data_IF_283574902702
#
_entry.id   IF_283574902702
#
_cell.length_a   1.000
_cell.length_b   1.000
_cell.length_c   1.000
_cell.angle_alpha   90.00
_cell.angle_beta   90.00
_cell.angle_gamma   90.00
#
_symmetry.space_group_name_H-M   'P 1'
#
loop_
_entity.id
_entity.type
_entity.pdbx_description
1 polymer ?
#
# COMPACT_ATOMS: atom_id res chain seq x y z
N UNK A 1 -16.72 -22.76 2.31
CA UNK A 1 -15.68 -23.64 2.44
C UNK A 1 -15.25 -24.36 3.88
N UNK A 2 -16.35 -24.98 4.44
CA UNK A 2 -16.46 -25.59 5.93
C UNK A 2 -15.10 -25.51 6.65
N UNK A 3 -13.91 -25.89 6.34
CA UNK A 3 -12.59 -25.72 7.45
C UNK A 3 -12.31 -24.05 7.67
N UNK A 4 -12.27 -23.48 6.36
CA UNK A 4 -11.91 -22.02 6.66
C UNK A 4 -13.04 -21.93 7.97
N UNK A 5 -14.22 -21.81 7.80
CA UNK A 5 -15.75 -21.67 8.93
C UNK A 5 -15.12 -21.88 10.02
N UNK A 6 -14.61 -23.18 10.19
CA UNK A 6 -13.96 -23.70 11.75
C UNK A 6 -13.64 -23.18 12.12
N UNK A 7 -12.14 -23.11 11.20
CA UNK A 7 -10.88 -22.52 11.89
C UNK A 7 -10.82 -20.43 12.01
N UNK A 8 -11.56 -20.13 11.21
CA UNK A 8 -12.53 -18.44 12.03
C UNK A 8 -12.89 -18.79 13.31
N UNK A 9 -14.42 -19.84 13.34
CA UNK A 9 -14.69 -19.88 14.36
C UNK A 9 -13.81 -20.21 15.77
N UNK A 10 -12.59 -20.97 15.56
CA UNK A 10 -11.91 -21.67 16.74
C UNK A 10 -10.99 -19.96 16.68
N UNK A 11 -10.51 -19.00 15.67
CA UNK A 11 -9.66 -18.18 16.16
C UNK A 11 -10.25 -16.86 16.75
N UNK A 12 -11.57 -16.51 16.45
CA UNK A 12 -12.44 -15.69 17.22
C UNK A 12 -12.80 -15.44 18.34
N UNK A 13 -12.68 -17.12 19.16
CA UNK A 13 -12.92 -17.04 20.58
C UNK A 13 -11.18 -16.35 21.09
N UNK A 14 -10.44 -16.27 20.83
CA UNK A 14 -9.11 -14.72 20.88
C UNK A 14 -9.43 -13.71 20.62
N UNK A 15 -10.33 -12.87 21.35
CA UNK A 15 -10.53 -11.75 21.42
C UNK A 15 -8.71 -10.82 21.21
N UNK A 16 -7.88 -11.29 21.64
CA UNK A 16 -6.45 -10.28 21.50
C UNK A 16 -6.08 -10.92 20.24
N UNK A 17 -5.87 -11.46 19.83
CA UNK A 17 -5.96 -11.80 18.09
C UNK A 17 -6.69 -11.04 17.77
N UNK A 18 -7.55 -10.12 17.32
CA UNK A 18 -8.46 -9.62 15.83
C UNK A 18 -8.56 -7.88 16.90
N UNK A 19 -8.42 -7.70 18.40
CA UNK A 19 -8.84 -6.52 19.01
C UNK A 19 -7.32 -5.56 18.46
N UNK A 20 -6.43 -6.12 18.70
CA UNK A 20 -5.14 -5.93 18.66
C UNK A 20 -4.45 -5.13 16.90
N UNK A 21 -5.36 -5.81 16.19
CA UNK A 21 -5.19 -5.76 14.59
C UNK A 21 -5.26 -4.59 13.84
N UNK A 22 -6.04 -3.50 14.64
CA UNK A 22 -5.70 -1.91 14.20
C UNK A 22 -4.95 -1.08 14.53
N UNK A 23 -4.21 -1.68 15.81
CA UNK A 23 -3.31 -1.31 16.06
C UNK A 23 -1.36 -1.39 15.63
N UNK A 24 -1.46 -2.42 14.92
CA UNK A 24 -0.75 -3.41 14.52
C UNK A 24 -0.49 -2.51 12.70
N UNK A 25 -1.81 -2.67 12.35
CA UNK A 25 -1.80 -1.56 10.79
C UNK A 25 -1.64 -0.51 10.64
N UNK A 26 -1.51 0.72 12.01
CA UNK A 26 -1.67 1.54 12.35
C UNK A 26 -0.11 1.95 12.54
N UNK A 27 0.67 1.24 13.25
CA UNK A 27 2.19 1.11 13.39
C UNK A 27 2.52 1.10 12.38
N UNK A 28 2.10 0.09 11.37
CA UNK A 28 2.98 -0.26 9.98
C UNK A 28 3.00 0.77 8.71
N UNK A 29 1.33 1.28 8.82
CA UNK A 29 0.90 2.25 8.51
C UNK A 29 2.02 3.59 8.32
N UNK A 30 1.94 3.81 9.88
CA UNK A 30 3.03 5.25 10.49
C UNK A 30 4.68 4.91 9.67
N UNK A 31 4.89 3.61 10.19
CA UNK A 31 6.46 3.62 9.79
C UNK A 31 6.61 3.92 7.87
N UNK A 32 5.94 2.93 7.18
CA UNK A 32 5.73 3.08 6.05
C UNK A 32 5.75 4.31 5.50
N UNK A 33 4.72 5.49 5.87
CA UNK A 33 4.88 6.50 5.57
C UNK A 33 6.19 7.45 6.45
N UNK A 34 6.98 7.12 7.48
CA UNK A 34 8.03 7.71 7.67
C UNK A 34 8.86 7.18 7.08
N UNK A 35 9.28 6.27 5.92
CA UNK A 35 10.28 5.47 5.51
C UNK A 35 9.90 6.57 3.87
N UNK A 36 8.73 6.71 3.55
CA UNK A 36 8.43 7.60 2.26
C UNK A 36 8.45 8.34 2.37
N UNK A 37 8.95 9.42 3.45
CA UNK A 37 9.04 10.73 3.52
C UNK A 37 10.71 11.22 2.28
N UNK A 38 11.54 10.54 2.26
CA UNK A 38 12.22 11.15 1.71
C UNK A 38 11.98 10.29 0.20
N UNK A 39 10.92 9.91 -0.35
CA UNK A 39 10.79 9.80 -1.52
C UNK A 39 9.70 11.10 -2.10
N UNK A 40 9.32 11.46 -3.37
CA UNK A 40 8.84 12.35 -4.08
C UNK A 40 7.37 12.07 -4.05
N UNK A 41 6.83 10.97 -3.89
CA UNK A 41 5.49 10.28 -4.05
C UNK A 41 4.69 11.44 -2.47
N UNK A 42 3.71 11.83 -2.96
CA UNK A 42 2.65 12.82 -1.74
C UNK A 42 1.70 11.68 -1.42
N UNK A 43 1.62 10.90 0.03
CA UNK A 43 0.66 10.69 0.48
C UNK A 43 -0.38 11.47 0.71
N UNK A 44 -1.85 10.71 0.11
CA UNK A 44 -3.20 10.62 0.39
C UNK A 44 -3.27 10.43 1.84
N UNK A 45 -5.02 11.32 2.42
CA UNK A 45 -5.15 10.74 3.77
C UNK A 45 -5.67 9.04 3.84
N UNK A 46 -5.56 8.24 4.88
CA UNK A 46 -5.53 7.42 5.05
C UNK A 46 -6.64 7.39 5.97
N UNK A 47 -7.41 6.45 6.56
CA UNK A 47 -8.13 6.29 7.97
C UNK A 47 -8.59 4.89 8.38
N UNK A 48 -7.98 3.83 7.42
CA UNK A 48 -8.38 3.05 7.73
C UNK A 48 -7.11 1.48 6.70
N UNK A 49 -8.01 0.44 6.34
CA UNK A 49 -7.51 -0.43 5.82
C UNK A 49 -6.08 -0.93 6.09
N UNK A 50 -5.33 -1.86 4.60
CA UNK A 50 -3.97 -1.96 4.53
C UNK A 50 -2.81 -1.53 3.20
N UNK A 51 -3.89 -0.50 2.77
CA UNK A 51 -3.05 0.37 1.29
C UNK A 51 -3.00 1.79 1.67
N UNK A 52 -2.07 2.34 1.43
CA UNK A 52 -1.43 3.88 1.55
C UNK A 52 -1.68 4.01 0.00
N UNK A 53 -2.35 5.31 -0.54
CA UNK A 53 -2.22 6.24 -1.88
C UNK A 53 -1.30 6.96 -1.89
N UNK A 54 -0.80 7.29 -3.09
CA UNK A 54 0.16 8.16 -2.69
C UNK A 54 -0.24 8.82 -4.68
N UNK A 55 -0.16 10.04 -4.51
CA UNK A 55 -0.32 11.09 -5.69
C UNK A 55 1.29 11.55 -6.21
N UNK A 56 1.57 10.97 -7.40
CA UNK A 56 3.02 11.03 -8.18
C UNK A 56 2.21 12.76 -9.27
N UNK A 57 1.26 13.35 -9.72
CA UNK A 57 1.20 13.81 -10.75
C UNK A 57 2.34 15.12 -11.12
N UNK A 58 3.03 15.70 -9.91
CA UNK A 58 3.97 16.59 -9.97
C UNK A 58 5.05 16.09 -10.37
N UNK A 59 5.51 14.80 -10.72
CA UNK A 59 6.69 13.95 -11.27
C UNK A 59 7.10 13.81 -12.37
N UNK A 60 5.80 13.33 -12.94
CA UNK A 60 5.74 13.06 -14.58
C UNK A 60 4.23 12.96 -14.57
N UNK A 61 4.06 13.15 -16.11
CA UNK A 61 2.68 13.06 -17.14
C UNK A 61 2.52 11.24 -17.31
N UNK A 62 3.00 10.55 -16.93
CA UNK A 62 2.73 9.52 -17.36
C UNK A 62 1.56 8.59 -16.74
N UNK A 63 0.26 8.03 -17.22
CA UNK A 63 -0.58 7.47 -16.81
C UNK A 63 0.19 6.20 -15.56
N UNK A 64 -0.75 6.54 -14.72
CA UNK A 64 -1.14 5.19 -13.84
C UNK A 64 -0.41 3.98 -13.55
N UNK A 65 -1.03 3.45 -14.75
CA UNK A 65 -0.58 1.87 -15.35
C UNK A 65 0.80 1.99 -15.80
N UNK A 66 1.07 2.71 -16.89
CA UNK A 66 2.07 2.53 -17.59
C UNK A 66 3.15 3.47 -16.11
N UNK A 67 3.36 4.01 -15.39
CA UNK A 67 3.81 4.25 -14.44
C UNK A 67 3.93 3.48 -13.23
N UNK A 68 2.82 2.29 -12.75
CA UNK A 68 3.06 0.86 -11.88
C UNK A 68 3.52 0.18 -12.66
N UNK A 69 3.73 0.00 -13.52
CA UNK A 69 4.30 -1.04 -14.64
C UNK A 69 5.79 -1.14 -14.55
N UNK A 70 6.19 0.51 -14.83
CA UNK A 70 7.69 1.26 -15.28
C UNK A 70 8.07 1.11 -13.38
N UNK A 71 7.97 1.05 -12.32
CA UNK A 71 8.22 1.06 -11.43
C UNK A 71 8.36 -0.51 -10.79
N UNK A 72 7.55 -1.28 -11.14
CA UNK A 72 7.34 -2.31 -10.98
C UNK A 72 8.69 -3.11 -11.97
N UNK A 73 9.15 -2.97 -13.01
CA UNK A 73 10.16 -3.43 -13.68
C UNK A 73 11.64 -3.00 -13.32
N UNK A 74 11.98 -1.61 -13.71
CA UNK A 74 13.14 -0.69 -13.00
C UNK A 74 13.86 -0.90 -11.50
N UNK A 75 12.37 -0.71 -10.89
CA UNK A 75 12.73 -0.28 -9.31
C UNK A 75 12.19 -1.76 -8.38
N UNK A 76 11.19 -2.81 -8.87
CA UNK A 76 11.49 -4.06 -7.74
C UNK A 76 10.43 -3.72 -7.26
N UNK A 77 9.42 -2.70 -7.26
CA UNK A 77 8.23 -2.14 -6.53
C UNK A 77 7.06 -2.52 -6.86
N UNK A 78 6.11 -3.51 -6.81
CA UNK A 78 4.85 -3.52 -7.50
C UNK A 78 3.87 -2.41 -6.60
N UNK A 79 2.91 -1.28 -7.02
CA UNK A 79 1.65 -0.77 -7.09
C UNK A 79 0.44 -1.10 -7.87
N UNK A 80 -0.47 -0.81 -7.43
CA UNK A 80 -1.75 -0.72 -8.34
C UNK A 80 -1.94 0.30 -8.44
N UNK A 81 -2.39 0.79 -9.78
CA UNK A 81 -2.64 2.07 -10.44
C UNK A 81 -4.53 2.40 -9.88
N UNK A 82 -4.96 3.13 -9.39
CA UNK A 82 -6.04 4.04 -9.16
C UNK A 82 -6.96 3.60 -9.94
N UNK A 83 -6.42 4.20 -11.35
CA UNK A 83 -7.84 4.40 -12.47
C UNK A 83 -8.42 2.74 -12.87
N UNK A 84 -7.44 1.75 -12.54
CA UNK A 84 -8.30 0.53 -12.52
C UNK A 84 -9.20 0.46 -11.72
N UNK A 85 -10.00 0.77 -10.83
CA UNK A 85 -10.43 0.70 -9.88
C UNK A 85 -12.06 1.89 -10.26
N UNK A 86 -12.11 2.70 -11.38
CA UNK A 86 -12.68 3.44 -12.12
C UNK A 86 -13.16 3.08 -13.50
N UNK A 87 -14.87 3.26 -13.35
CA UNK A 87 -15.62 2.91 -14.24
C UNK A 87 -15.67 3.64 -15.79
N UNK A 88 -14.99 5.04 -15.69
CA UNK A 88 -14.73 5.18 -16.53
C UNK A 88 -12.86 5.70 -16.65
N UNK A 89 -12.24 4.83 -16.11
CA UNK A 89 -10.63 4.78 -16.60
C UNK A 89 -10.21 6.06 -15.93
N UNK A 90 -11.11 7.19 -15.02
CA UNK A 90 -10.20 8.43 -14.48
C UNK A 90 -8.78 8.29 -14.28
N UNK A 91 -7.76 8.84 -14.64
CA UNK A 91 -6.26 8.88 -14.05
C UNK A 91 -6.01 10.07 -13.21
N UNK A 92 -6.07 9.81 -11.81
CA UNK A 92 -6.21 11.04 -10.73
C UNK A 92 -4.51 10.93 -10.45
N UNK A 93 -3.75 10.65 -10.90
CA UNK A 93 -1.65 9.84 -10.92
C UNK A 93 -1.64 9.35 -9.49
N UNK A 94 -2.72 8.61 -9.02
CA UNK A 94 -2.41 7.78 -7.86
C UNK A 94 -2.08 6.46 -8.14
N UNK A 95 -1.44 6.13 -7.15
CA UNK A 95 -0.79 4.88 -7.09
C UNK A 95 -1.28 3.93 -5.61
N UNK A 96 -1.55 3.23 -5.44
CA UNK A 96 -1.65 2.20 -4.19
C UNK A 96 -0.57 1.40 -3.56
N UNK A 97 -0.47 1.20 -2.46
CA UNK A 97 0.83 0.61 -2.13
C UNK A 97 0.16 -0.46 -0.85
N UNK A 98 0.49 -1.36 -0.56
CA UNK A 98 0.35 -2.42 0.47
C UNK A 98 1.46 -2.27 1.55
N UNK A 99 0.58 -1.91 2.87
CA UNK A 99 1.82 -1.36 3.68
C UNK A 99 1.95 -3.07 4.93
N UNK A 100 0.73 -4.17 4.75
CA UNK A 100 0.67 -5.36 5.32
C UNK A 100 2.36 -6.21 4.38
N UNK A 101 3.02 -5.27 5.26
CA UNK A 101 4.17 -6.06 5.12
C UNK A 101 5.10 -6.24 6.77
N UNK A 102 6.13 -7.00 6.23
CA UNK A 102 7.31 -6.65 7.21
C UNK A 102 7.94 -5.23 7.04
N UNK A 103 9.02 -4.79 8.10
CA UNK A 103 9.73 -3.52 8.09
C UNK A 103 10.52 -3.47 6.97
N UNK A 104 11.29 -4.13 7.17
CA UNK A 104 12.56 -4.66 6.24
C UNK A 104 12.23 -4.75 4.78
N UNK A 105 10.82 -4.88 4.37
CA UNK A 105 10.20 -4.88 3.07
C UNK A 105 9.73 -3.51 2.49
N UNK A 106 9.04 -2.88 3.86
CA UNK A 106 8.60 -1.50 3.53
C UNK A 106 10.06 -0.28 3.37
N UNK A 107 10.86 -0.65 4.58
CA UNK A 107 12.48 0.30 4.23
C UNK A 107 12.79 -0.21 2.86
N UNK A 108 13.00 -1.63 2.26
CA UNK A 108 13.88 -1.84 0.91
C UNK A 108 13.12 -1.02 0.01
N UNK A 109 11.48 -1.27 0.02
CA UNK A 109 11.08 -0.83 -1.17
C UNK A 109 11.04 0.77 -1.38
N UNK A 110 10.92 1.68 -0.28
CA UNK A 110 11.17 2.81 -0.33
C UNK A 110 12.44 3.41 -0.63
N UNK A 111 13.63 2.71 0.03
CA UNK A 111 14.92 3.01 -0.44
C UNK A 111 14.87 2.59 -1.76
N UNK A 112 14.26 2.11 -2.54
CA UNK A 112 14.13 2.10 -4.72
C UNK A 112 13.93 3.19 -4.95
N UNK A 113 12.64 3.51 -4.15
CA UNK A 113 11.62 4.23 -4.41
C UNK A 113 11.95 6.04 -4.30
N UNK A 114 13.44 6.25 -3.68
CA UNK A 114 13.96 7.42 -3.61
C UNK A 114 14.91 8.04 -4.95
N UNK A 115 14.54 6.56 -6.43
CA UNK A 115 15.55 6.92 -7.30
C UNK A 115 14.37 6.91 -8.36
N UNK A 116 13.08 7.17 -7.76
CA UNK A 116 12.15 7.30 -8.93
C UNK A 116 12.06 8.64 -9.46
#
# INVERSE_FOLDING_TARGET
NSFIQYALADYLQNENAYRTLPNIMQQKRDYFLQCMQQTRFKPLPSHGSYFQCYNYAHMNDENDLAFAKRITREFGVATIPLSSFYKNGRDDKVLRFCFAKKEETLFNAAERLKEV
#
